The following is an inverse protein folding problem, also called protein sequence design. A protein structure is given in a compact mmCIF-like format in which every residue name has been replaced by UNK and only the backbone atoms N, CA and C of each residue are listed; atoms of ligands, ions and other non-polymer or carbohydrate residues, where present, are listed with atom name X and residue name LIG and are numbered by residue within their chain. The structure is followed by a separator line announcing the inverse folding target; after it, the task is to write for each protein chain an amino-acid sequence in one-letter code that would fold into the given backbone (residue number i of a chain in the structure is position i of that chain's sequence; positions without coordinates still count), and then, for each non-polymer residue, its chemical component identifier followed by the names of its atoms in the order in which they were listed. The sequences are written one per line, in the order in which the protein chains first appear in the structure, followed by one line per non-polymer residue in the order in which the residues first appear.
data_IF_421374365962
#
_entry.id   IF_421374365962
#
_cell.length_a   1.000
_cell.length_b   1.000
_cell.length_c   1.000
_cell.angle_alpha   90.00
_cell.angle_beta   90.00
_cell.angle_gamma   90.00
#
_symmetry.space_group_name_H-M   'P 1'
#
loop_
_entity.id
_entity.type
_entity.pdbx_description
1 polymer ?
#
# COMPACT_ATOMS: atom_id res chain seq x y z
N UNK A 1 6.91 -41.45 -85.56
CA UNK A 1 6.67 -39.98 -85.85
C UNK A 1 5.96 -39.60 -84.58
N UNK A 2 7.01 -39.39 -83.44
CA UNK A 2 6.84 -38.99 -81.69
C UNK A 2 7.33 -37.39 -82.33
N UNK A 3 6.10 -36.43 -81.88
CA UNK A 3 5.95 -34.91 -81.61
C UNK A 3 6.46 -34.68 -80.18
N UNK A 4 7.23 -33.77 -79.52
CA UNK A 4 7.97 -33.38 -78.63
C UNK A 4 6.91 -32.10 -77.87
N UNK A 5 6.90 -32.28 -76.79
CA UNK A 5 6.96 -31.38 -75.46
C UNK A 5 7.25 -29.77 -75.85
N UNK A 6 6.08 -29.06 -74.90
CA UNK A 6 6.60 -28.19 -74.45
C UNK A 6 5.61 -27.62 -73.10
N UNK A 7 6.20 -28.22 -72.16
CA UNK A 7 5.89 -28.14 -70.55
C UNK A 7 6.21 -26.14 -70.08
N UNK A 8 5.32 -25.59 -70.18
CA UNK A 8 5.58 -24.27 -69.82
C UNK A 8 5.30 -24.50 -68.28
N UNK A 9 6.52 -24.60 -67.42
CA UNK A 9 6.09 -24.63 -65.67
C UNK A 9 5.93 -22.55 -65.38
N UNK A 10 5.11 -21.92 -65.27
CA UNK A 10 5.27 -21.25 -64.39
C UNK A 10 5.28 -21.37 -62.79
N UNK A 11 6.67 -21.10 -62.58
CA UNK A 11 6.67 -21.29 -61.35
C UNK A 11 6.25 -20.05 -60.25
N UNK A 12 5.18 -19.94 -60.01
CA UNK A 12 4.74 -18.96 -58.98
C UNK A 12 5.31 -19.27 -58.05
N UNK A 13 6.82 -18.37 -56.92
CA UNK A 13 7.14 -17.94 -56.36
C UNK A 13 5.99 -17.27 -55.48
N UNK A 14 5.32 -17.73 -54.36
CA UNK A 14 4.54 -17.09 -53.22
C UNK A 14 5.59 -16.79 -52.35
N UNK A 15 5.89 -15.49 -52.45
CA UNK A 15 6.36 -14.35 -51.70
C UNK A 15 5.58 -14.64 -50.43
N UNK A 16 5.77 -15.10 -49.25
CA UNK A 16 5.20 -15.31 -47.85
C UNK A 16 5.49 -13.67 -47.05
N UNK A 17 4.93 -12.88 -47.45
CA UNK A 17 5.41 -11.27 -46.74
C UNK A 17 4.66 -11.79 -45.23
N UNK A 18 5.82 -11.66 -43.83
CA UNK A 18 5.27 -12.19 -42.79
C UNK A 18 3.90 -11.33 -42.21
N UNK A 19 3.15 -12.48 -42.42
CA UNK A 19 1.54 -11.37 -41.40
C UNK A 19 2.39 -10.84 -40.13
N UNK A 20 2.57 -9.79 -40.05
CA UNK A 20 2.61 -8.99 -38.58
C UNK A 20 1.49 -9.17 -38.42
N UNK A 21 1.14 -9.72 -37.05
CA UNK A 21 0.49 -10.80 -36.30
C UNK A 21 0.50 -9.09 -35.20
N UNK A 22 -0.61 -8.50 -34.71
CA UNK A 22 -0.92 -7.50 -33.88
C UNK A 22 -0.43 -7.82 -32.52
N UNK A 23 0.85 -7.01 -32.58
CA UNK A 23 1.09 -7.40 -31.08
C UNK A 23 1.06 -6.73 -30.30
N UNK A 24 0.30 -7.31 -28.81
CA UNK A 24 -0.18 -6.24 -28.02
C UNK A 24 0.50 -6.56 -27.11
N UNK A 25 1.02 -5.46 -26.43
CA UNK A 25 1.95 -5.58 -24.89
C UNK A 25 1.19 -6.11 -23.59
N UNK A 26 1.47 -6.28 -22.40
CA UNK A 26 0.87 -6.75 -21.68
C UNK A 26 0.10 -5.64 -20.82
N UNK A 27 1.31 -4.77 -20.98
CA UNK A 27 0.53 -2.87 -20.63
C UNK A 27 -0.79 -2.59 -21.44
N UNK A 28 -1.20 -3.16 -22.58
CA UNK A 28 -1.95 -2.22 -23.71
C UNK A 28 -3.02 -3.47 -23.49
N UNK A 29 -3.07 -4.60 -23.03
CA UNK A 29 -3.85 -5.33 -22.57
C UNK A 29 -4.90 -4.82 -21.34
N UNK A 30 -5.66 -4.36 -21.83
CA UNK A 30 -7.14 -4.10 -20.91
C UNK A 30 -8.40 -4.54 -21.10
N UNK A 31 -9.06 -5.73 -21.54
CA UNK A 31 -9.72 -6.13 -21.71
C UNK A 31 -10.90 -5.91 -20.73
N UNK A 32 -12.07 -5.37 -21.44
CA UNK A 32 -13.05 -5.10 -21.02
C UNK A 32 -14.13 -6.42 -20.31
N UNK A 33 -14.90 -6.09 -19.30
CA UNK A 33 -15.20 -7.37 -18.13
C UNK A 33 -16.51 -7.68 -19.40
N UNK A 34 -16.63 -8.70 -19.79
CA UNK A 34 -18.06 -9.43 -20.70
C UNK A 34 -19.14 -9.86 -19.76
N UNK A 35 -18.97 -9.41 -18.33
CA UNK A 35 -19.77 -10.33 -17.40
C UNK A 35 -20.54 -9.41 -17.25
N UNK A 36 -21.95 -9.63 -17.78
CA UNK A 36 -23.30 -8.94 -17.89
C UNK A 36 -24.58 -9.37 -16.68
N UNK A 37 -24.55 -8.69 -15.43
CA UNK A 37 -25.07 -9.10 -14.71
C UNK A 37 -26.16 -8.22 -14.07
N UNK A 38 -26.38 -8.06 -13.17
CA UNK A 38 -27.80 -7.31 -12.66
C UNK A 38 -26.62 -6.53 -11.49
N UNK A 39 -26.34 -5.17 -11.36
CA UNK A 39 -25.57 -4.59 -9.93
C UNK A 39 -26.57 -4.01 -8.83
N UNK A 40 -25.84 -3.92 -7.87
CA UNK A 40 -26.35 -3.85 -6.76
C UNK A 40 -25.37 -2.95 -5.67
N UNK A 41 -25.39 -1.66 -6.27
CA UNK A 41 -23.90 -0.87 -5.51
C UNK A 41 -24.52 -0.22 -4.34
N UNK A 42 -23.89 -1.10 -3.39
CA UNK A 42 -23.79 -0.21 -1.37
C UNK A 42 -22.97 0.29 -1.60
N UNK A 43 -23.81 1.75 -0.87
CA UNK A 43 -22.98 2.79 0.05
C UNK A 43 -22.43 2.69 1.27
N UNK A 44 -23.45 2.08 1.98
CA UNK A 44 -23.33 2.00 3.29
C UNK A 44 -22.98 0.67 3.71
N UNK A 45 -22.95 0.46 4.83
CA UNK A 45 -22.38 -0.78 5.69
C UNK A 45 -23.70 -1.16 6.31
N UNK A 46 -24.39 -2.76 6.03
CA UNK A 46 -25.17 -2.76 7.19
C UNK A 46 -24.82 -3.01 8.51
N UNK A 47 -24.09 -3.35 8.99
CA UNK A 47 -23.11 -2.99 10.52
C UNK A 47 -21.81 -1.98 10.48
N UNK A 48 -22.32 -1.29 11.51
CA UNK A 48 -20.77 -1.00 11.78
C UNK A 48 -19.67 -1.69 11.33
N UNK A 49 -18.71 -1.55 11.21
CA UNK A 49 -17.10 -1.24 10.54
C UNK A 49 -16.04 -0.81 11.21
N UNK A 50 -14.83 -1.46 11.11
CA UNK A 50 -13.39 -0.63 11.55
C UNK A 50 -12.62 -0.80 10.54
N UNK A 51 -12.10 0.43 10.25
CA UNK A 51 -11.34 0.17 8.81
C UNK A 51 -9.79 0.05 9.84
N UNK A 52 -9.21 -0.99 9.53
CA UNK A 52 -7.84 -1.51 10.40
C UNK A 52 -6.79 -0.98 9.35
N UNK A 53 -7.02 -0.34 8.23
CA UNK A 53 -6.04 -0.02 7.03
C UNK A 53 -6.03 1.13 6.40
N UNK A 54 -5.89 2.00 7.19
CA UNK A 54 -5.78 3.47 6.70
C UNK A 54 -4.24 4.19 6.78
N UNK A 55 -4.45 5.28 5.98
CA UNK A 55 -3.10 5.99 6.08
C UNK A 55 -3.43 7.60 5.99
N UNK A 56 -3.14 7.77 7.28
CA UNK A 56 -3.03 9.99 7.14
C UNK A 56 -2.39 10.35 7.84
N UNK A 57 -1.53 10.60 6.98
CA UNK A 57 0.18 10.75 7.04
C UNK A 57 0.37 12.35 7.57
N UNK A 58 -0.99 13.15 7.63
CA UNK A 58 -1.20 14.20 7.98
C UNK A 58 -2.38 14.92 9.36
N UNK A 59 -2.56 13.82 9.42
CA UNK A 59 -3.86 13.59 10.77
C UNK A 59 -3.52 14.65 11.68
N UNK A 60 -2.32 15.24 12.05
CA UNK A 60 -1.93 16.41 13.01
C UNK A 60 -2.63 17.89 12.20
N UNK A 61 -2.76 17.88 10.94
CA UNK A 61 -3.72 19.22 10.82
C UNK A 61 -4.81 19.01 9.52
N UNK A 62 -4.69 17.62 9.46
CA UNK A 62 -6.00 17.45 8.76
C UNK A 62 -7.72 17.49 9.31
N UNK A 63 -8.38 17.81 8.29
CA UNK A 63 -9.99 17.89 8.45
C UNK A 63 -10.77 16.85 9.20
N UNK A 64 -10.50 16.75 10.27
CA UNK A 64 -11.35 15.83 10.64
C UNK A 64 -13.20 15.60 10.65
N UNK A 65 -13.34 16.94 10.63
CA UNK A 65 -14.67 17.14 10.46
C UNK A 65 -15.28 16.28 9.38
N UNK A 66 -14.26 16.78 8.38
CA UNK A 66 -15.18 15.82 6.99
C UNK A 66 -14.35 14.78 7.37
N UNK A 67 -13.48 14.01 7.43
CA UNK A 67 -13.25 12.64 7.39
C UNK A 67 -14.25 12.44 8.34
N UNK A 68 -14.95 12.46 9.81
CA UNK A 68 -16.06 11.83 10.00
C UNK A 68 -17.56 11.79 9.68
N UNK A 69 -17.52 12.61 8.53
CA UNK A 69 -18.96 12.78 7.92
C UNK A 69 -18.61 11.37 6.87
N UNK A 70 -17.02 11.63 6.65
CA UNK A 70 -17.26 10.62 5.22
C UNK A 70 -17.28 8.97 5.98
N UNK A 71 -17.16 9.21 7.52
CA UNK A 71 -17.11 7.43 8.24
C UNK A 71 -18.67 7.18 7.89
N UNK A 72 -19.46 8.61 8.67
CA UNK A 72 -20.86 8.53 9.10
C UNK A 72 -21.59 7.87 8.04
N UNK A 73 -20.95 8.39 6.56
CA UNK A 73 -21.82 7.88 5.35
C UNK A 73 -21.89 6.52 4.93
N UNK A 74 -20.93 5.87 5.06
CA UNK A 74 -20.04 4.82 5.00
C UNK A 74 -20.72 3.79 6.23
N UNK A 75 -21.61 3.63 7.42
CA UNK A 75 -21.67 2.89 8.46
C UNK A 75 -20.16 3.20 9.38
N UNK A 76 -18.75 3.57 8.89
CA UNK A 76 -17.21 3.34 9.60
C UNK A 76 -17.36 3.62 10.73
N UNK A 77 -17.59 2.70 12.12
CA UNK A 77 -17.08 3.15 13.58
C UNK A 77 -15.60 3.80 13.73
N UNK A 78 -14.99 3.19 13.53
CA UNK A 78 -13.60 3.66 13.72
C UNK A 78 -12.55 3.38 12.60
N UNK A 79 -11.55 3.86 12.53
CA UNK A 79 -10.94 4.22 11.29
C UNK A 79 -8.92 4.16 12.07
N UNK A 80 -8.66 3.32 11.66
CA UNK A 80 -6.84 3.10 12.34
C UNK A 80 -6.13 3.98 11.25
N UNK A 81 -5.15 4.80 11.51
CA UNK A 81 -4.20 5.26 10.94
C UNK A 81 -3.04 4.52 11.06
N UNK A 82 -2.45 4.06 10.30
CA UNK A 82 -0.97 2.89 10.06
C UNK A 82 -0.32 4.03 10.03
N UNK A 83 -0.28 5.28 9.74
CA UNK A 83 1.06 6.16 9.56
C UNK A 83 0.74 7.38 10.65
N UNK A 84 1.30 6.52 11.72
CA UNK A 84 1.32 7.71 13.18
C UNK A 84 2.59 8.39 13.78
N UNK A 85 3.59 7.77 12.72
CA UNK A 85 5.10 7.83 12.64
C UNK A 85 5.18 7.66 14.25
N UNK A 86 6.08 8.29 14.91
CA UNK A 86 6.84 7.99 16.57
C UNK A 86 7.14 9.25 17.27
N UNK A 87 7.22 9.79 18.24
CA UNK A 87 7.83 10.94 19.09
C UNK A 87 6.72 12.11 18.54
N UNK A 88 7.30 12.93 18.44
CA UNK A 88 6.43 14.49 18.41
C UNK A 88 5.67 14.41 17.47
N UNK A 89 5.60 13.81 16.18
CA UNK A 89 4.83 14.10 15.30
C UNK A 89 3.64 12.72 15.03
N UNK A 90 3.67 11.59 16.05
CA UNK A 90 2.54 10.64 16.58
C UNK A 90 1.95 11.83 17.82
N UNK A 91 2.83 12.52 18.78
CA UNK A 91 2.01 12.56 19.84
C UNK A 91 1.09 14.51 19.03
N UNK A 92 1.43 14.75 18.29
CA UNK A 92 1.04 15.87 17.23
C UNK A 92 -0.35 15.45 16.62
N UNK A 93 -0.82 14.26 16.44
CA UNK A 93 -1.58 13.25 15.90
C UNK A 93 -2.79 12.82 16.81
N UNK A 94 -2.28 12.52 17.90
CA UNK A 94 -3.06 12.51 18.85
C UNK A 94 -3.91 13.26 19.51
N UNK A 95 -2.90 14.78 19.94
CA UNK A 95 -3.19 15.89 20.32
C UNK A 95 -4.23 16.13 19.59
N UNK A 96 -4.13 16.75 18.43
CA UNK A 96 -4.79 16.93 17.18
C UNK A 96 -6.37 16.24 17.29
N UNK A 97 -6.26 15.07 17.44
CA UNK A 97 -7.82 14.26 17.89
C UNK A 97 -8.45 14.18 18.88
N UNK A 98 -7.71 14.78 20.38
CA UNK A 98 -8.05 14.96 21.91
C UNK A 98 -8.95 16.34 21.32
N UNK A 99 -8.19 17.21 21.08
CA UNK A 99 -8.52 18.53 20.57
C UNK A 99 -10.26 18.83 20.00
N UNK A 100 -10.29 17.99 18.89
CA UNK A 100 -11.24 17.80 17.80
C UNK A 100 -12.76 16.94 18.56
N UNK A 101 -12.63 16.63 20.05
CA UNK A 101 -13.82 15.84 20.64
C UNK A 101 -14.12 14.80 19.87
N UNK A 102 -13.16 13.54 19.38
CA UNK A 102 -13.73 12.82 18.35
C UNK A 102 -13.47 11.44 19.65
N UNK A 103 -13.31 11.37 20.85
CA UNK A 103 -13.09 10.32 21.32
C UNK A 103 -13.57 8.35 20.71
N UNK A 104 -12.81 7.82 20.72
CA UNK A 104 -12.55 6.11 19.97
C UNK A 104 -13.10 6.16 18.26
N UNK A 105 -13.09 7.72 17.66
CA UNK A 105 -13.32 7.64 16.33
C UNK A 105 -12.11 7.17 15.30
N UNK A 106 -11.12 8.21 15.68
CA UNK A 106 -9.71 7.71 15.34
C UNK A 106 -8.37 7.27 16.33
N UNK A 107 -7.90 6.24 15.78
CA UNK A 107 -6.77 5.54 16.14
C UNK A 107 -5.91 6.04 15.73
N UNK A 108 -4.38 5.17 16.13
CA UNK A 108 -3.04 6.11 15.76
C UNK A 108 -2.42 4.79 16.13
N UNK A 109 -1.34 4.01 15.09
CA UNK A 109 -0.66 3.08 15.57
C UNK A 109 0.94 3.82 15.20
N UNK A 110 1.79 3.66 16.40
CA UNK A 110 3.16 4.12 16.59
C UNK A 110 3.85 3.15 15.31
N UNK A 111 5.45 3.27 14.72
CA UNK A 111 5.50 3.32 13.46
C UNK A 111 7.20 2.83 14.23
N UNK A 112 8.06 2.44 14.01
CA UNK A 112 9.35 2.39 14.81
C UNK A 112 10.38 3.22 13.43
N UNK A 113 11.09 3.99 14.52
CA UNK A 113 12.16 4.70 13.13
C UNK A 113 13.92 3.77 13.02
N UNK A 114 14.23 3.28 12.66
CA UNK A 114 15.32 2.41 12.16
C UNK A 114 16.13 3.07 11.71
N UNK A 115 16.63 4.60 11.33
CA UNK A 115 17.65 5.26 11.45
C UNK A 115 19.02 5.32 12.48
N UNK A 116 18.51 4.92 13.46
CA UNK A 116 20.28 4.69 14.46
C UNK A 116 20.06 3.04 14.44
N UNK A 117 19.87 1.80 13.81
CA UNK A 117 19.78 0.68 13.93
C UNK A 117 21.66 0.15 13.44
N UNK A 118 22.16 -0.13 14.65
CA UNK A 118 23.73 -0.29 14.77
C UNK A 118 24.30 0.40 15.57
N UNK A 119 23.81 1.18 16.42
CA UNK A 119 24.39 2.04 17.25
C UNK A 119 24.30 1.36 18.55
N UNK A 120 24.96 1.85 19.39
CA UNK A 120 25.11 1.05 20.70
C UNK A 120 23.33 1.92 21.63
N UNK A 121 22.83 0.77 22.28
CA UNK A 121 21.93 1.38 23.11
C UNK A 121 20.40 1.95 21.92
N UNK A 122 20.61 1.58 20.72
CA UNK A 122 19.56 1.48 20.05
C UNK A 122 18.19 0.98 20.00
N UNK A 123 18.17 -0.57 20.82
CA UNK A 123 17.34 -0.72 21.16
C UNK A 123 16.29 -0.96 22.07
N UNK A 124 16.90 -0.31 23.15
CA UNK A 124 16.74 0.05 24.36
C UNK A 124 15.79 1.81 24.62
N UNK A 125 16.83 2.60 23.34
CA UNK A 125 16.09 3.86 23.22
C UNK A 125 14.40 3.50 22.19
N UNK A 126 14.26 2.57 21.14
CA UNK A 126 13.35 2.24 20.40
C UNK A 126 11.89 1.88 21.02
N UNK A 127 12.63 0.69 21.83
CA UNK A 127 11.13 0.30 23.19
C UNK A 127 11.12 1.43 24.02
N UNK A 128 11.83 2.24 24.84
CA UNK A 128 11.34 3.47 25.22
C UNK A 128 10.85 4.62 24.60
N UNK A 129 10.98 4.89 23.54
CA UNK A 129 10.47 5.67 22.38
C UNK A 129 8.69 5.24 22.38
N UNK A 130 8.47 3.56 22.00
CA UNK A 130 7.22 3.27 21.70
C UNK A 130 6.83 3.15 23.56
N UNK A 131 6.97 3.02 24.54
CA UNK A 131 6.46 3.55 25.34
C UNK A 131 5.89 4.31 26.19
N UNK A 132 6.77 5.59 25.33
CA UNK A 132 6.50 7.02 25.33
C UNK A 132 5.35 6.99 24.30
N UNK A 133 5.42 6.85 23.17
CA UNK A 133 4.07 6.75 21.78
C UNK A 133 2.88 6.31 23.01
N UNK A 134 3.06 5.12 23.25
CA UNK A 134 1.78 4.83 23.68
C UNK A 134 0.99 5.84 24.78
N UNK A 135 2.08 5.74 25.89
CA UNK A 135 1.54 7.13 26.57
C UNK A 135 0.88 8.52 26.38
N UNK A 136 1.95 8.71 24.82
CA UNK A 136 1.09 10.02 23.86
C UNK A 136 -0.28 9.19 23.21
N UNK A 137 -0.77 8.08 23.80
CA UNK A 137 -2.17 7.64 22.99
C UNK A 137 -2.03 6.58 21.99
N UNK A 138 -1.39 6.21 21.00
CA UNK A 138 -0.76 4.98 20.05
C UNK A 138 -1.38 3.91 20.85
N UNK A 139 -2.22 3.07 20.13
CA UNK A 139 -2.68 1.96 20.58
C UNK A 139 -2.26 0.84 19.70
N UNK A 140 -1.30 0.54 19.00
CA UNK A 140 -1.12 -0.41 18.02
C UNK A 140 0.20 0.26 17.59
N UNK A 141 1.39 -1.09 17.13
CA UNK A 141 2.32 -0.49 16.51
C UNK A 141 2.58 -1.58 15.29
N UNK A 142 2.57 -0.53 14.01
CA UNK A 142 2.91 -1.59 12.78
C UNK A 142 4.70 -0.88 12.54
N UNK A 143 5.34 -1.58 12.09
CA UNK A 143 6.16 -1.91 11.24
C UNK A 143 6.44 -2.14 9.73
N UNK A 144 6.73 -1.18 8.94
CA UNK A 144 6.51 -1.15 7.55
C UNK A 144 7.62 -1.76 6.81
N UNK A 145 7.21 -2.38 5.89
CA UNK A 145 7.35 -3.19 5.18
C UNK A 145 9.01 -2.79 4.08
N UNK A 146 9.59 -1.79 4.54
CA UNK A 146 10.77 -1.23 4.00
C UNK A 146 11.90 -2.12 5.22
N UNK A 147 11.58 -2.91 6.25
CA UNK A 147 11.99 -3.88 7.06
C UNK A 147 12.02 -4.77 6.02
N UNK A 148 13.41 -5.28 6.05
CA UNK A 148 13.56 -6.23 4.57
C UNK A 148 13.87 -6.28 3.30
N UNK A 149 13.42 -4.83 2.71
CA UNK A 149 13.34 -4.66 1.36
C UNK A 149 14.55 -3.60 1.31
N UNK A 150 14.33 -2.42 1.79
CA UNK A 150 15.23 -1.05 1.64
C UNK A 150 15.67 -0.11 2.99
N UNK A 151 15.23 -0.95 3.96
CA UNK A 151 15.88 0.10 5.23
C UNK A 151 17.15 -0.76 5.38
N UNK A 152 18.22 0.41 5.77
CA UNK A 152 20.15 0.19 5.95
C UNK A 152 20.34 0.62 7.33
N UNK A 153 20.88 -0.24 7.73
CA UNK A 153 21.40 0.06 8.75
C UNK A 153 22.52 1.42 8.91
N UNK A 154 23.07 1.79 10.04
CA UNK A 154 24.24 2.76 9.68
C UNK A 154 25.46 2.24 8.90
N UNK A 155 26.10 1.31 8.67
CA UNK A 155 26.90 0.71 7.95
C UNK A 155 26.39 0.81 6.62
N UNK A 156 25.20 1.15 6.33
CA UNK A 156 24.70 1.01 4.83
C UNK A 156 24.14 -0.27 4.57
N UNK A 157 24.15 -1.47 5.49
CA UNK A 157 23.43 -2.80 5.14
C UNK A 157 21.96 -2.78 4.95
N UNK A 158 21.71 -3.64 4.38
CA UNK A 158 20.41 -3.86 4.45
C UNK A 158 19.86 -4.82 5.43
N UNK A 159 18.77 -4.30 6.39
CA UNK A 159 18.20 -4.55 7.48
C UNK A 159 17.69 -6.08 7.15
N UNK A 160 17.63 -7.30 7.65
CA UNK A 160 16.98 -8.18 7.88
C UNK A 160 16.09 -8.08 8.42
N UNK A 161 14.41 -8.90 8.74
CA UNK A 161 13.52 -8.92 8.99
C UNK A 161 13.72 -9.79 10.30
N UNK A 162 14.20 -10.47 10.25
CA UNK A 162 15.30 -11.72 11.78
C UNK A 162 16.25 -10.87 11.70
N UNK A 163 16.83 -9.68 11.95
CA UNK A 163 18.34 -8.88 12.45
C UNK A 163 18.22 -9.15 13.70
N UNK A 164 19.37 -10.11 14.25
CA UNK A 164 19.42 -10.11 15.77
C UNK A 164 19.40 -8.85 16.99
N UNK A 165 19.81 -7.60 16.15
CA UNK A 165 19.62 -6.12 16.70
C UNK A 165 18.33 -5.79 17.04
N UNK A 166 17.43 -6.36 16.62
CA UNK A 166 15.99 -6.02 16.69
C UNK A 166 15.25 -6.89 17.53
N UNK A 167 15.31 -8.11 17.85
CA UNK A 167 14.68 -9.38 18.24
C UNK A 167 14.29 -9.31 19.71
#
# INVERSE_FOLDING_TARGET
MTSRILNLFYLCTLSSAPLLAQQMTFEEYNPPSTLVVPENPLTRAKYPFIDVHSHHWRMATQNLDKLRREMDDLNMGVVVNLSGRTGRDLKAMTDHIADNETPNRFVVFANVDFSGLGRDGWGEKAAAQLEEDVKNGAVGLKIYKSLGLSTTDVNGNRVAVDDPRIA
#
